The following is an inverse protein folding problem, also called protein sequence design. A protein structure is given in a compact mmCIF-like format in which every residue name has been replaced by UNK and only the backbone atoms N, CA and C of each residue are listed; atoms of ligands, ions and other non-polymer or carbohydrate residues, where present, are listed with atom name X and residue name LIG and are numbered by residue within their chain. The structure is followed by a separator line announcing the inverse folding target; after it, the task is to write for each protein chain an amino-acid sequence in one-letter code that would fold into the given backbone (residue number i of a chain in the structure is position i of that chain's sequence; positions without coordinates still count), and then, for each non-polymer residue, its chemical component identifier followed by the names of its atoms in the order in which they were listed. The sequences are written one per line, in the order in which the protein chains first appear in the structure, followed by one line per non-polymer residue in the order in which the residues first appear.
data_IF_804690025578
#
_entry.id   IF_804690025578
#
_cell.length_a   1.000
_cell.length_b   1.000
_cell.length_c   1.000
_cell.angle_alpha   90.00
_cell.angle_beta   90.00
_cell.angle_gamma   90.00
#
_symmetry.space_group_name_H-M   'P 1'
#
loop_
_entity.id
_entity.type
_entity.pdbx_description
1 polymer ?
#
# COMPACT_ATOMS: atom_id res chain seq x y z
N UNK A 1 -8.68 -5.86 0.75
CA UNK A 1 -10.23 -5.88 -0.56
C UNK A 1 -11.40 -6.20 0.17
N UNK A 2 -11.86 -5.24 0.39
CA UNK A 2 -13.28 -5.38 1.17
C UNK A 2 -14.74 -6.78 0.23
N UNK A 3 -14.62 -6.53 -0.57
CA UNK A 3 -15.41 -7.58 -1.27
C UNK A 3 -14.76 -9.06 -1.94
N UNK A 4 -13.89 -8.96 -1.68
CA UNK A 4 -13.01 -10.30 -2.36
C UNK A 4 -12.43 -10.65 -3.47
N UNK A 5 -13.32 -9.74 -4.29
CA UNK A 5 -13.30 -10.18 -6.08
C UNK A 5 -11.55 -9.58 -6.59
N UNK A 6 -10.68 -9.59 -6.45
CA UNK A 6 -9.06 -9.79 -6.85
C UNK A 6 -8.15 -9.88 -5.55
N UNK A 7 -7.57 -10.79 -5.88
CA UNK A 7 -6.40 -10.88 -4.97
C UNK A 7 -5.07 -10.34 -5.50
N UNK A 8 -4.23 -9.41 -4.35
CA UNK A 8 -3.48 -8.47 -5.67
C UNK A 8 -1.54 -9.30 -4.44
N UNK A 9 -0.68 -9.00 -4.91
CA UNK A 9 0.45 -10.04 -4.74
C UNK A 9 1.24 -8.54 -4.80
N UNK A 10 2.50 -8.29 -4.04
CA UNK A 10 3.21 -7.55 -4.21
C UNK A 10 4.75 -8.54 -4.31
N UNK A 11 5.87 -8.19 -5.31
CA UNK A 11 6.67 -8.79 -5.34
C UNK A 11 8.23 -8.56 -4.79
N UNK A 12 9.39 -9.23 -4.99
CA UNK A 12 10.77 -8.25 -4.55
C UNK A 12 11.28 -7.67 -5.62
N UNK A 13 10.97 -7.56 -7.04
CA UNK A 13 11.25 -6.49 -7.94
C UNK A 13 10.04 -5.37 -7.69
N UNK A 14 9.38 -5.14 -7.09
CA UNK A 14 7.92 -3.94 -7.34
C UNK A 14 6.73 -4.21 -8.24
N UNK A 15 6.99 -5.25 -9.06
CA UNK A 15 5.47 -5.60 -9.39
C UNK A 15 4.23 -5.78 -8.76
N UNK A 16 3.59 -5.67 -8.90
CA UNK A 16 2.55 -5.88 -8.48
C UNK A 16 1.64 -7.06 -9.55
N UNK A 17 1.52 -8.37 -8.81
CA UNK A 17 0.64 -9.13 -9.89
C UNK A 17 -0.97 -9.09 -8.95
N UNK A 18 -1.94 -9.25 -10.19
CA UNK A 18 -3.68 -8.70 -9.93
C UNK A 18 -4.05 -10.24 -10.33
N UNK A 19 -4.86 -11.05 -9.58
CA UNK A 19 -5.81 -12.26 -9.66
C UNK A 19 -6.65 -12.14 -9.18
N UNK A 20 -7.78 -12.51 -10.05
CA UNK A 20 -9.48 -12.92 -9.86
C UNK A 20 -9.86 -13.71 -8.78
N UNK A 21 -9.81 -13.09 -7.41
CA UNK A 21 -10.24 -13.65 -6.42
C UNK A 21 -11.15 -14.65 -6.58
N UNK A 22 -12.37 -14.80 -7.31
CA UNK A 22 -13.33 -16.10 -7.70
C UNK A 22 -12.86 -16.92 -8.36
N UNK A 23 -12.02 -16.90 -9.90
CA UNK A 23 -11.72 -17.70 -10.38
C UNK A 23 -10.05 -18.24 -10.13
N UNK A 24 -9.21 -17.68 -9.44
CA UNK A 24 -7.90 -17.60 -9.36
C UNK A 24 -7.22 -17.57 -10.27
N UNK A 25 -7.78 -16.75 -11.74
CA UNK A 25 -6.85 -16.48 -13.30
C UNK A 25 -6.04 -15.02 -12.70
N UNK A 26 -5.34 -15.41 -13.36
CA UNK A 26 -4.03 -13.98 -13.62
C UNK A 26 -5.16 -13.32 -14.25
N UNK A 27 -4.74 -11.77 -13.78
CA UNK A 27 -5.24 -10.26 -14.24
C UNK A 27 -4.14 -9.75 -15.24
N UNK A 28 -3.49 -8.63 -14.56
CA UNK A 28 -2.60 -8.30 -14.68
C UNK A 28 -1.31 -8.62 -13.93
N UNK A 29 -0.40 -7.49 -14.33
CA UNK A 29 0.60 -6.97 -13.97
C UNK A 29 0.91 -5.31 -13.78
N UNK A 30 1.25 -4.75 -12.52
CA UNK A 30 1.52 -3.23 -12.66
C UNK A 30 3.19 -3.38 -11.91
N UNK A 31 3.20 -2.48 -12.78
CA UNK A 31 5.10 -2.12 -12.58
C UNK A 31 5.45 -0.64 -11.94
N UNK A 32 4.38 0.09 -10.94
CA UNK A 32 4.60 1.05 -10.26
C UNK A 32 5.41 1.07 -8.97
N UNK A 33 6.37 0.37 -8.52
CA UNK A 33 7.42 -0.09 -7.74
C UNK A 33 8.47 -0.05 -8.23
N UNK A 34 8.93 0.93 -7.84
CA UNK A 34 10.72 0.87 -8.53
C UNK A 34 11.90 -0.42 -7.63
N UNK A 35 11.13 -0.89 -6.20
CA UNK A 35 11.61 -1.71 -5.10
C UNK A 35 10.83 -2.53 -4.63
N UNK A 36 11.24 -3.51 -4.05
CA UNK A 36 10.41 -4.67 -3.48
C UNK A 36 9.54 -3.99 -2.46
N UNK A 37 8.36 -4.69 -2.48
CA UNK A 37 7.23 -4.82 -1.92
C UNK A 37 6.78 -5.23 -0.72
N UNK A 38 6.91 -4.41 0.12
CA UNK A 38 7.47 -5.09 2.00
C UNK A 38 5.90 -5.19 2.44
N UNK A 39 4.87 -3.98 2.58
CA UNK A 39 3.93 -4.04 3.00
C UNK A 39 2.92 -3.87 2.09
N UNK A 40 1.83 -4.10 2.40
CA UNK A 40 0.46 -3.89 1.59
C UNK A 40 -0.93 -3.95 2.69
N UNK A 41 -1.18 -2.51 2.26
CA UNK A 41 -2.65 -3.31 3.71
C UNK A 41 -3.75 -1.89 2.92
N UNK A 42 -5.18 -2.54 3.50
CA UNK A 42 -6.36 -1.85 2.97
C UNK A 42 -6.60 -0.62 3.72
N UNK A 43 -6.45 0.63 3.30
CA UNK A 43 -7.54 1.70 3.91
C UNK A 43 -8.84 0.77 4.35
N UNK A 44 -9.26 1.35 5.88
CA UNK A 44 -10.21 1.10 5.98
C UNK A 44 -11.72 1.95 5.62
N UNK A 45 -10.83 3.08 5.08
CA UNK A 45 -12.02 4.09 4.44
C UNK A 45 -10.62 4.69 3.38
N UNK A 46 -12.33 4.67 2.26
CA UNK A 46 -11.89 4.92 0.55
C UNK A 46 -11.89 4.18 0.00
N UNK A 47 -11.79 2.73 0.74
CA UNK A 47 -11.18 1.58 -0.41
C UNK A 47 -9.70 1.69 -1.23
N UNK A 48 -8.59 2.56 -0.39
CA UNK A 48 -7.77 2.13 -1.35
C UNK A 48 -6.35 0.92 -0.70
N UNK A 49 -5.71 0.91 -1.54
CA UNK A 49 -4.75 0.19 -0.99
C UNK A 49 -3.35 0.60 -0.80
N UNK A 50 -2.56 0.82 0.17
CA UNK A 50 -0.95 1.48 0.79
C UNK A 50 -0.41 0.07 0.53
N UNK A 51 0.62 0.22 -0.56
CA UNK A 51 1.17 -0.58 -0.61
C UNK A 51 2.61 0.67 -0.19
N UNK A 52 3.82 -0.50 -0.04
CA UNK A 52 5.00 0.78 1.03
C UNK A 52 6.19 -0.45 0.31
N UNK A 53 7.19 0.00 -0.11
CA UNK A 53 8.53 -0.32 -0.37
C UNK A 53 9.38 -0.69 -0.07
N UNK A 54 10.76 -1.04 -0.36
CA UNK A 54 11.70 -1.18 1.06
C UNK A 54 12.67 -0.33 0.86
N UNK A 55 12.66 1.09 0.55
CA UNK A 55 12.89 2.02 0.23
C UNK A 55 12.52 3.40 1.23
N UNK A 56 11.07 2.77 1.82
CA UNK A 56 10.10 3.54 2.57
C UNK A 56 9.15 4.56 2.04
N UNK A 57 9.11 4.11 0.85
CA UNK A 57 8.52 5.39 0.00
C UNK A 57 6.71 4.28 0.65
N UNK A 58 5.28 5.67 0.45
CA UNK A 58 4.32 4.96 0.67
C UNK A 58 3.37 5.44 -0.44
N UNK A 59 2.77 4.39 -1.17
CA UNK A 59 2.19 4.71 -2.63
C UNK A 59 0.93 4.86 -1.55
N UNK A 60 -0.26 5.53 -2.39
CA UNK A 60 -1.78 5.46 -2.45
C UNK A 60 -2.71 5.07 -3.59
N UNK A 61 -3.11 3.79 -4.02
CA UNK A 61 -3.93 3.46 -4.98
C UNK A 61 -5.13 3.38 -4.71
N UNK A 62 -5.92 3.90 -5.73
CA UNK A 62 -7.39 3.04 -5.79
C UNK A 62 -7.46 1.54 -5.70
N UNK A 63 -8.51 1.35 -6.19
CA UNK A 63 -9.07 -0.12 -6.48
C UNK A 63 -8.98 -0.68 -7.80
N UNK A 64 -8.72 0.99 -8.62
CA UNK A 64 -8.53 0.41 -9.90
C UNK A 64 -6.69 0.22 -10.24
N UNK A 65 -6.44 0.58 -8.95
CA UNK A 65 -4.89 0.42 -9.01
C UNK A 65 -4.05 1.63 -9.58
N UNK A 66 -4.95 2.46 -10.09
CA UNK A 66 -4.08 3.92 -10.13
C UNK A 66 -3.66 4.33 -8.88
N UNK A 67 -2.53 5.48 -9.33
CA UNK A 67 -1.70 6.19 -8.40
C UNK A 67 -1.96 7.01 -8.25
N UNK A 68 -2.60 7.38 -6.71
CA UNK A 68 -2.85 9.10 -6.59
C UNK A 68 -1.80 10.21 -6.18
N UNK A 69 -1.06 9.17 -5.40
CA UNK A 69 0.06 9.64 -4.79
C UNK A 69 1.86 8.83 -4.38
N UNK A 70 2.34 9.82 -4.39
CA UNK A 70 3.63 8.90 -3.50
C UNK A 70 4.05 9.69 -2.10
N UNK A 71 4.66 9.28 -1.33
CA UNK A 71 5.55 9.76 -0.16
C UNK A 71 6.09 9.09 0.53
N UNK A 72 7.29 9.90 0.49
CA UNK A 72 8.51 9.26 0.97
C UNK A 72 8.26 9.47 2.70
N UNK A 73 8.18 8.28 3.14
CA UNK A 73 7.59 8.34 5.01
C UNK A 73 9.21 8.26 5.40
N UNK A 74 9.97 7.09 4.96
CA UNK A 74 11.18 6.45 5.83
C UNK A 74 12.24 6.69 5.10
N UNK A 75 13.37 6.50 5.43
CA UNK A 75 15.08 6.85 4.87
C UNK A 75 15.29 5.04 4.72
N UNK A 76 14.57 4.00 5.40
CA UNK A 76 14.98 2.64 5.61
C UNK A 76 13.39 2.18 5.48
N UNK A 77 13.77 0.47 5.51
CA UNK A 77 12.39 -0.47 5.17
C UNK A 77 11.57 0.01 6.15
N UNK A 78 10.33 -0.07 5.85
CA UNK A 78 9.17 -0.45 6.41
C UNK A 78 8.81 -1.69 6.52
N UNK A 79 8.73 -1.71 7.78
CA UNK A 79 8.21 -3.27 8.41
C UNK A 79 6.89 -3.49 8.32
N UNK A 80 6.12 -2.40 8.82
CA UNK A 80 4.63 -2.99 9.02
C UNK A 80 4.07 -1.39 9.05
N UNK A 81 2.46 -0.98 8.76
CA UNK A 81 1.76 -0.10 8.47
C UNK A 81 -0.12 -0.48 9.31
N UNK A 82 0.06 0.53 10.10
CA UNK A 82 -1.49 -0.12 10.51
C UNK A 82 -2.17 0.86 10.76
N UNK A 83 -3.57 0.92 10.41
CA UNK A 83 -4.65 1.66 10.29
C UNK A 83 -5.53 2.07 11.55
N UNK A 84 -5.36 3.18 12.18
CA UNK A 84 -6.27 3.47 13.78
C UNK A 84 -7.88 2.71 13.34
N UNK A 85 -8.62 2.35 14.07
CA UNK A 85 -10.06 1.99 14.05
C UNK A 85 -10.58 3.47 14.26
N UNK A 86 -10.30 4.35 14.33
CA UNK A 86 -10.92 5.78 14.62
C UNK A 86 -10.68 6.67 12.89
N UNK A 87 -11.59 7.17 12.73
CA UNK A 87 -11.02 7.82 11.17
C UNK A 87 -10.04 8.94 10.77
N UNK A 88 -9.15 8.38 9.91
CA UNK A 88 -8.43 8.87 8.77
C UNK A 88 -6.73 9.33 9.67
N UNK A 89 -6.45 8.18 10.24
CA UNK A 89 -4.37 7.79 10.66
C UNK A 89 -3.82 6.45 10.37
N UNK A 90 -3.02 6.51 10.04
CA UNK A 90 -2.14 5.31 10.25
C UNK A 90 -0.94 5.32 10.58
N UNK A 91 -0.24 4.30 11.09
CA UNK A 91 1.10 4.34 11.60
C UNK A 91 1.68 3.44 10.63
N UNK A 92 3.24 4.36 10.69
CA UNK A 92 3.80 2.76 9.91
C UNK A 92 5.65 3.17 10.77
N UNK A 93 6.00 1.80 11.06
CA UNK A 93 7.37 1.34 11.56
C UNK A 93 8.58 0.98 10.19
N UNK A 94 9.43 1.19 11.17
CA UNK A 94 10.78 1.57 9.89
C UNK A 94 12.00 1.02 10.70
N UNK A 95 13.27 0.27 9.68
CA UNK A 95 14.34 0.22 10.65
C UNK A 95 15.57 1.41 10.68
N UNK A 96 14.11 2.52 10.33
CA UNK A 96 15.20 3.43 10.73
C UNK A 96 15.25 4.41 12.07
N UNK A 97 14.55 3.29 13.07
CA UNK A 97 14.69 3.61 14.43
C UNK A 97 13.01 4.85 14.54
N UNK A 98 12.17 5.05 13.87
CA UNK A 98 11.23 6.14 13.65
C UNK A 98 9.56 5.14 13.30
N UNK A 99 8.98 5.85 14.19
CA UNK A 99 7.53 5.36 14.17
C UNK A 99 6.60 7.17 13.60
N UNK A 100 6.39 6.69 12.64
CA UNK A 100 5.95 8.13 11.65
C UNK A 100 4.06 7.70 11.72
N UNK A 101 3.36 8.69 12.14
CA UNK A 101 1.69 8.49 12.24
C UNK A 101 1.07 9.69 11.09
N UNK A 102 0.50 9.63 10.10
CA UNK A 102 -0.08 10.25 8.99
C UNK A 102 -1.20 9.92 9.06
N UNK A 103 -1.76 11.14 8.93
CA UNK A 103 -3.51 11.61 8.87
C UNK A 103 -3.77 11.47 7.45
N UNK A 104 -4.50 10.43 6.82
CA UNK A 104 -5.39 10.20 5.45
C UNK A 104 -5.87 11.38 5.35
N UNK A 105 -6.86 12.18 6.12
CA UNK A 105 -8.06 13.05 5.24
C UNK A 105 -7.29 13.95 4.78
N UNK A 106 -6.09 14.53 4.80
CA UNK A 106 -5.41 15.31 4.66
C UNK A 106 -4.53 15.76 3.41
N UNK A 107 -4.78 14.37 2.64
CA UNK A 107 -4.39 14.02 1.26
C UNK A 107 -5.44 14.36 0.53
N UNK A 108 -5.49 15.80 0.77
CA UNK A 108 -6.78 16.40 -0.54
C UNK A 108 -5.73 16.94 -1.53
N UNK A 109 -5.53 16.32 -2.87
CA UNK A 109 -4.18 17.27 -3.81
C UNK A 109 -4.39 19.05 -3.56
#
# INVERSE_FOLDING_TARGET
MQHGRKLIKGHTNGEIHVWNGVTLNFDTVNYLHEDSIKVMKWAKYHEWLIPVDKKGCIHYWTTDLNTIAKHQAHTSQVRDLDFSSSYGKFASCSDDRIVKIFNFGTFKP
#
